data_IF_698996328931
#
_entry.id   IF_698996328931
#
_cell.length_a   1.000
_cell.length_b   1.000
_cell.length_c   1.000
_cell.angle_alpha   90.00
_cell.angle_beta   90.00
_cell.angle_gamma   90.00
#
_symmetry.space_group_name_H-M   'P 1'
#
loop_
_entity.id
_entity.type
_entity.pdbx_description
1 polymer ?
#
# COMPACT_ATOMS: atom_id res chain seq x y z
N UNK A 1 35.32 2.19 -0.26
CA UNK A 1 36.74 3.13 -0.46
C UNK A 1 36.38 4.32 -0.33
N UNK A 2 36.41 4.82 0.94
CA UNK A 2 36.35 6.32 1.40
C UNK A 2 37.53 7.19 1.07
N UNK A 3 37.50 7.95 0.21
CA UNK A 3 38.14 8.64 -0.51
C UNK A 3 38.44 9.63 1.13
N UNK A 4 39.82 9.80 1.92
CA UNK A 4 39.90 10.91 2.54
C UNK A 4 40.38 11.77 1.78
N UNK A 5 39.38 13.25 2.10
CA UNK A 5 40.55 14.46 1.35
C UNK A 5 40.97 14.91 2.55
N UNK A 6 42.69 14.78 2.29
CA UNK A 6 43.54 15.37 2.75
C UNK A 6 43.40 16.61 3.08
N UNK A 7 43.35 17.45 4.21
CA UNK A 7 43.21 18.40 5.06
C UNK A 7 44.64 19.50 4.96
N UNK A 8 43.96 20.79 3.73
CA UNK A 8 45.31 21.77 3.61
C UNK A 8 44.30 22.96 5.37
N UNK A 9 45.06 22.58 6.13
CA UNK A 9 44.12 24.12 7.02
C UNK A 9 44.24 25.08 6.50
N UNK A 10 43.15 25.72 6.69
CA UNK A 10 42.82 27.44 6.43
C UNK A 10 43.15 28.55 7.32
N UNK A 11 43.62 29.20 7.27
CA UNK A 11 43.65 30.39 8.27
C UNK A 11 42.49 31.78 8.39
N UNK A 12 41.86 32.37 8.74
CA UNK A 12 41.46 33.61 8.71
C UNK A 12 42.15 34.86 8.28
N UNK A 13 42.29 34.86 7.33
CA UNK A 13 43.52 36.00 6.54
C UNK A 13 43.61 37.46 7.48
N UNK A 14 42.88 38.06 8.37
CA UNK A 14 42.70 39.09 9.16
C UNK A 14 43.18 38.71 10.19
N UNK A 15 42.64 38.20 11.03
CA UNK A 15 43.09 37.30 12.62
C UNK A 15 43.65 36.62 12.44
N UNK A 16 44.77 36.00 11.28
CA UNK A 16 45.31 34.68 11.53
C UNK A 16 45.18 33.60 12.36
N UNK A 17 43.84 33.82 13.10
CA UNK A 17 43.55 32.24 13.91
C UNK A 17 43.43 31.43 12.62
N UNK A 18 43.52 30.29 13.23
CA UNK A 18 43.10 28.59 12.67
C UNK A 18 41.82 28.35 12.34
N UNK A 19 40.70 28.07 11.28
CA UNK A 19 39.53 27.63 11.03
C UNK A 19 39.39 26.68 10.59
N UNK A 20 38.88 25.98 11.82
CA UNK A 20 38.36 24.56 11.57
C UNK A 20 37.03 24.52 11.02
N UNK A 21 37.34 23.91 9.70
CA UNK A 21 35.71 23.66 8.63
C UNK A 21 35.61 22.15 9.15
N UNK A 22 34.04 22.18 9.78
CA UNK A 22 33.65 21.04 10.00
C UNK A 22 32.39 20.86 8.42
N UNK A 23 32.96 20.00 8.03
CA UNK A 23 31.70 19.58 7.02
C UNK A 23 31.29 18.23 8.00
N UNK A 24 29.66 18.19 7.78
CA UNK A 24 28.81 17.49 8.41
C UNK A 24 28.50 16.69 6.84
N UNK A 25 29.36 15.31 6.75
CA UNK A 25 28.89 14.18 5.60
C UNK A 25 27.04 14.01 6.27
N UNK A 26 26.50 13.99 5.14
CA UNK A 26 24.80 13.79 5.12
C UNK A 26 24.84 12.48 4.16
N UNK A 27 25.67 11.59 4.71
CA UNK A 27 25.51 10.78 3.83
C UNK A 27 24.78 9.62 4.56
N UNK A 28 23.56 9.72 3.81
CA UNK A 28 22.58 8.60 3.49
C UNK A 28 22.83 7.15 3.84
N UNK A 29 22.72 6.39 4.41
CA UNK A 29 23.50 5.12 4.37
C UNK A 29 22.40 4.28 3.44
N UNK A 30 22.83 4.11 1.95
CA UNK A 30 22.04 3.19 1.48
C UNK A 30 21.75 1.64 1.94
N UNK A 31 20.70 1.48 1.83
CA UNK A 31 20.31 0.22 2.19
C UNK A 31 19.76 -0.64 0.86
N UNK A 32 20.23 -1.93 0.61
CA UNK A 32 20.26 -2.97 -1.00
C UNK A 32 19.49 -4.01 -0.36
N UNK A 33 18.21 -3.99 -1.12
CA UNK A 33 17.31 -5.51 -0.64
C UNK A 33 18.11 -6.36 -0.61
N UNK A 34 19.33 -6.50 -1.09
CA UNK A 34 20.57 -8.03 -1.14
C UNK A 34 20.58 -7.97 0.54
N UNK A 35 21.09 -6.78 1.35
CA UNK A 35 21.67 -6.63 2.53
C UNK A 35 20.07 -7.28 3.24
N UNK A 36 19.40 -6.57 3.17
CA UNK A 36 17.80 -7.01 3.71
C UNK A 36 17.99 -9.05 3.67
N UNK A 37 17.68 -9.62 2.85
CA UNK A 37 17.87 -11.02 2.47
C UNK A 37 18.77 -11.88 2.96
N UNK A 38 19.99 -11.38 3.03
CA UNK A 38 21.33 -11.94 3.95
C UNK A 38 21.42 -11.53 5.19
N UNK A 39 20.93 -10.83 5.64
CA UNK A 39 20.76 -10.74 7.22
C UNK A 39 19.54 -11.66 7.73
N UNK A 40 18.01 -11.69 7.10
CA UNK A 40 17.09 -12.75 7.22
C UNK A 40 17.31 -14.03 6.25
N UNK A 41 18.01 -14.97 6.13
CA UNK A 41 18.20 -16.24 4.86
C UNK A 41 16.40 -16.18 5.05
N UNK A 42 16.41 -17.03 3.54
CA UNK A 42 14.97 -17.68 3.64
C UNK A 42 13.88 -16.92 4.13
N UNK A 43 13.96 -15.86 4.66
CA UNK A 43 12.64 -15.30 5.09
C UNK A 43 11.85 -14.25 4.29
N UNK A 44 10.68 -14.18 4.61
CA UNK A 44 9.43 -13.63 3.27
C UNK A 44 9.61 -12.14 4.38
N UNK A 45 9.52 -11.07 3.16
CA UNK A 45 9.11 -10.09 3.84
C UNK A 45 7.68 -9.75 4.97
N UNK A 46 7.59 -9.45 6.43
CA UNK A 46 6.75 -9.43 7.12
C UNK A 46 5.35 -8.74 6.26
N UNK A 47 4.04 -9.04 6.79
CA UNK A 47 2.66 -7.82 6.23
C UNK A 47 1.86 -8.58 7.29
N UNK A 48 1.17 -7.33 8.14
CA UNK A 48 0.22 -7.23 9.15
C UNK A 48 -0.63 -7.06 8.49
N UNK A 49 -2.15 -7.70 8.78
CA UNK A 49 -3.59 -7.26 8.44
C UNK A 49 -4.44 -7.39 9.76
N UNK A 50 -5.34 -6.81 9.95
CA UNK A 50 -5.93 -6.54 10.97
C UNK A 50 -6.94 -7.80 11.37
N UNK A 51 -7.44 -8.34 12.81
CA UNK A 51 -7.99 -9.39 13.52
C UNK A 51 -9.10 -8.76 12.97
N UNK A 52 -9.97 -9.75 11.78
CA UNK A 52 -11.57 -9.36 11.88
C UNK A 52 -12.59 -11.03 12.46
N UNK A 53 -13.09 -10.48 13.18
CA UNK A 53 -14.26 -11.82 13.08
C UNK A 53 -15.56 -11.40 12.22
N UNK A 54 -15.82 -10.67 11.44
CA UNK A 54 -16.67 -10.20 10.05
C UNK A 54 -16.76 -11.18 9.25
N UNK A 55 -17.65 -11.41 8.70
CA UNK A 55 -17.96 -11.93 7.11
C UNK A 55 -17.13 -11.48 6.02
N UNK A 56 -16.36 -12.16 5.11
CA UNK A 56 -15.86 -11.58 3.86
C UNK A 56 -17.22 -10.68 3.16
N UNK A 57 -18.48 -11.17 3.22
CA UNK A 57 -19.22 -10.19 2.60
C UNK A 57 -19.43 -9.07 3.46
N UNK A 58 -19.63 -9.48 4.86
CA UNK A 58 -19.37 -7.86 5.63
C UNK A 58 -18.56 -7.14 5.51
N UNK A 59 -17.40 -7.31 5.09
CA UNK A 59 -16.52 -6.59 4.88
C UNK A 59 -15.90 -6.10 3.89
N UNK A 60 -16.65 -6.64 2.91
CA UNK A 60 -17.01 -6.09 1.33
C UNK A 60 -17.81 -4.66 1.32
N UNK A 61 -19.63 -4.90 2.42
CA UNK A 61 -20.04 -4.26 2.57
C UNK A 61 -19.58 -2.75 3.57
N UNK A 62 -18.93 -2.97 4.41
CA UNK A 62 -18.11 -1.90 5.03
C UNK A 62 -17.03 -1.44 4.31
N UNK A 63 -16.86 -2.00 2.98
CA UNK A 63 -15.97 -1.29 2.07
C UNK A 63 -16.83 -0.26 1.27
N UNK A 64 -17.94 -0.79 0.52
CA UNK A 64 -18.54 -0.15 -0.35
C UNK A 64 -19.46 1.24 0.75
N UNK A 65 -19.74 0.98 1.57
CA UNK A 65 -20.37 1.74 2.76
C UNK A 65 -19.05 3.21 2.62
N UNK A 66 -17.63 2.57 3.27
CA UNK A 66 -17.21 3.37 3.32
C UNK A 66 -16.37 4.55 2.51
N UNK A 67 -16.14 4.03 0.65
CA UNK A 67 -16.29 4.30 -0.43
C UNK A 67 -17.41 5.42 -0.43
N UNK A 68 -18.70 5.03 -0.63
CA UNK A 68 -20.13 5.77 -0.83
C UNK A 68 -19.86 7.24 0.21
N UNK A 69 -19.30 7.16 1.38
CA UNK A 69 -19.39 7.80 2.57
C UNK A 69 -17.46 8.83 2.65
N UNK A 70 -16.93 8.51 1.57
CA UNK A 70 -15.75 9.19 1.51
C UNK A 70 -14.69 8.92 3.03
N UNK A 71 -15.41 7.67 3.25
CA UNK A 71 -14.81 7.66 4.81
C UNK A 71 -13.76 6.51 4.95
N UNK A 72 -13.72 5.22 3.85
CA UNK A 72 -13.28 4.05 3.76
C UNK A 72 -11.77 3.87 4.55
N UNK A 73 -11.79 3.40 5.93
CA UNK A 73 -10.54 3.17 6.61
C UNK A 73 -9.71 2.39 6.15
N UNK A 74 -8.06 3.00 6.24
CA UNK A 74 -7.01 1.72 6.11
C UNK A 74 -7.21 0.10 6.69
N UNK A 75 -8.38 -0.25 7.54
CA UNK A 75 -7.98 -1.68 8.04
C UNK A 75 -9.05 -2.44 7.32
N UNK A 76 -10.13 -1.69 6.96
CA UNK A 76 -11.18 -2.14 5.82
C UNK A 76 -10.50 -2.41 4.63
N UNK A 77 -9.52 -1.03 4.09
CA UNK A 77 -8.96 -1.25 3.16
C UNK A 77 -8.35 -3.11 3.01
N UNK A 78 -6.74 -3.13 3.91
CA UNK A 78 -5.96 -4.17 3.75
C UNK A 78 -6.82 -5.30 4.15
N UNK A 79 -8.36 -5.39 4.98
CA UNK A 79 -8.40 -7.02 4.89
C UNK A 79 -9.29 -7.12 3.59
N UNK A 80 -10.10 -6.20 2.98
CA UNK A 80 -10.60 -6.40 1.69
C UNK A 80 -9.42 -6.81 0.77
N UNK A 81 -8.04 -6.22 0.09
CA UNK A 81 -7.14 -6.69 -0.54
C UNK A 81 -6.75 -8.30 -0.11
N UNK A 82 -6.77 -8.24 0.99
CA UNK A 82 -6.16 -9.66 1.38
C UNK A 82 -7.25 -10.79 1.37
N UNK A 83 -8.66 -10.38 1.43
CA UNK A 83 -9.76 -11.69 1.35
C UNK A 83 -9.32 -12.05 0.14
N UNK A 84 -9.40 -10.96 -0.86
CA UNK A 84 -9.56 -11.02 -2.35
C UNK A 84 -7.91 -11.75 -3.41
N UNK A 85 -6.93 -11.41 -2.39
CA UNK A 85 -5.80 -11.90 -3.06
C UNK A 85 -5.95 -13.31 -2.46
N UNK A 86 -6.54 -13.83 -1.27
CA UNK A 86 -6.69 -14.78 -1.07
C UNK A 86 -7.42 -16.17 -2.28
N UNK A 87 -7.94 -15.45 -2.90
CA UNK A 87 -8.78 -15.88 -3.96
C UNK A 87 -8.25 -16.01 -5.43
N UNK A 88 -6.80 -15.75 -5.58
CA UNK A 88 -6.16 -15.55 -6.84
C UNK A 88 -5.36 -16.69 -6.92
N UNK A 89 -5.31 -17.22 -7.20
CA UNK A 89 -4.53 -18.75 -6.93
C UNK A 89 -4.18 -18.97 -9.00
N UNK A 90 -2.99 -19.26 -8.64
CA UNK A 90 -1.96 -19.75 -10.33
C UNK A 90 -0.64 -20.30 -10.32
N UNK A 91 -1.09 -21.67 -10.89
CA UNK A 91 0.29 -22.86 -10.88
C UNK A 91 1.47 -21.99 -11.74
N UNK A 92 2.34 -22.46 -10.83
CA UNK A 92 4.02 -22.07 -11.39
C UNK A 92 4.39 -22.78 -13.04
N UNK A 93 4.78 -22.59 -13.87
CA UNK A 93 4.98 -23.15 -14.62
C UNK A 93 6.58 -23.18 -14.96
N UNK A 94 7.59 -22.83 -13.56
CA UNK A 94 8.73 -23.05 -13.64
C UNK A 94 9.23 -22.31 -12.06
N UNK A 95 10.01 -22.85 -11.97
CA UNK A 95 10.40 -22.55 -9.59
C UNK A 95 10.24 -21.61 -9.63
N UNK A 96 10.46 -20.71 -8.71
CA UNK A 96 10.40 -18.85 -8.54
C UNK A 96 11.35 -18.92 -7.24
N UNK A 97 12.60 -18.58 -7.54
CA UNK A 97 13.14 -17.73 -6.25
C UNK A 97 13.51 -16.58 -6.72
N UNK A 98 14.02 -15.85 -5.67
CA UNK A 98 14.07 -14.80 -5.40
C UNK A 98 15.63 -14.21 -4.35
N UNK A 99 16.39 -13.66 -4.81
CA UNK A 99 17.22 -13.46 -3.35
C UNK A 99 17.93 -14.49 -2.79
N UNK A 100 17.55 -15.70 -3.51
CA UNK A 100 17.67 -17.07 -1.92
C UNK A 100 16.56 -17.46 -1.17
N UNK A 101 15.29 -16.72 -1.67
CA UNK A 101 14.20 -17.65 -1.15
C UNK A 101 13.35 -18.12 -2.06
N UNK A 102 13.32 -19.56 -1.93
CA UNK A 102 12.72 -20.22 -2.49
C UNK A 102 10.51 -19.97 -2.74
N UNK A 103 10.24 -19.03 -3.39
CA UNK A 103 8.73 -18.69 -3.71
C UNK A 103 7.81 -19.98 -4.18
N UNK A 104 8.41 -20.11 -5.00
CA UNK A 104 7.16 -21.80 -5.20
C UNK A 104 8.30 -22.39 -6.20
N UNK A 105 8.06 -24.22 -6.33
CA UNK A 105 8.79 -25.00 -7.25
C UNK A 105 7.72 -25.46 -8.33
N UNK A 106 8.06 -25.62 -9.44
CA UNK A 106 7.15 -25.79 -10.59
C UNK A 106 6.11 -26.54 -10.35
N UNK A 107 4.93 -26.05 -10.77
CA UNK A 107 3.31 -26.91 -10.45
C UNK A 107 3.07 -26.52 -8.99
N UNK A 108 3.59 -25.67 -8.20
CA UNK A 108 3.27 -25.36 -7.21
C UNK A 108 2.22 -24.20 -7.62
N UNK A 109 0.84 -24.10 -6.34
CA UNK A 109 -0.31 -23.25 -6.52
C UNK A 109 -0.29 -22.23 -5.95
N UNK A 110 -0.03 -20.58 -6.37
CA UNK A 110 0.73 -19.71 -5.02
C UNK A 110 -0.87 -18.74 -5.44
N UNK A 111 -0.32 -17.53 -4.62
CA UNK A 111 -0.95 -16.50 -4.12
C UNK A 111 -0.35 -15.41 -4.33
N UNK A 112 -0.56 -14.14 -4.52
CA UNK A 112 0.36 -12.63 -4.42
C UNK A 112 0.44 -12.64 -2.80
N UNK A 113 -0.49 -13.42 -2.17
CA UNK A 113 -0.05 -13.56 -1.03
C UNK A 113 0.95 -14.52 -0.06
N UNK A 114 1.60 -15.26 -0.69
CA UNK A 114 2.54 -16.08 -0.83
C UNK A 114 3.40 -15.82 -0.33
N UNK A 115 4.06 -14.44 -0.88
CA UNK A 115 5.34 -13.81 -1.61
C UNK A 115 5.56 -13.04 0.07
N UNK A 116 4.75 -12.97 1.09
CA UNK A 116 4.68 -11.95 2.50
C UNK A 116 4.30 -13.30 3.47
N UNK A 117 4.90 -12.82 4.80
CA UNK A 117 4.55 -13.55 6.05
C UNK A 117 3.68 -13.01 6.71
N UNK A 118 2.22 -13.13 6.75
CA UNK A 118 1.35 -12.31 7.12
C UNK A 118 1.44 -12.76 8.75
N UNK A 119 1.06 -11.87 9.47
CA UNK A 119 0.76 -12.11 10.67
C UNK A 119 -0.36 -10.89 11.10
N UNK A 120 -1.17 -11.51 12.41
CA UNK A 120 -2.80 -10.36 12.72
C UNK A 120 -2.71 -9.81 13.63
N UNK A 121 -2.42 -8.40 13.44
CA UNK A 121 -2.39 -7.29 13.90
C UNK A 121 -3.82 -6.87 15.18
N UNK A 122 -3.51 -5.56 14.92
CA UNK A 122 -4.38 -4.98 15.95
C UNK A 122 -6.35 -5.53 15.40
N UNK A 123 -6.80 -5.44 16.79
CA UNK A 123 -8.29 -5.38 16.05
C UNK A 123 -8.74 -4.20 15.06
N UNK A 124 -9.81 -4.87 14.16
CA UNK A 124 -10.55 -4.17 13.12
C UNK A 124 -11.67 -3.58 13.46
N UNK A 125 -11.06 -1.77 13.54
CA UNK A 125 -12.46 -1.18 13.98
C UNK A 125 -13.35 -0.23 12.97
N UNK A 126 -14.30 -0.90 12.57
CA UNK A 126 -15.30 -0.28 11.35
C UNK A 126 -15.59 1.25 11.78
N UNK A 127 -14.94 2.20 10.76
CA UNK A 127 -14.59 3.85 10.88
C UNK A 127 -13.85 4.46 11.83
N UNK A 128 -13.27 5.36 11.31
CA UNK A 128 -12.52 5.98 12.54
C UNK A 128 -13.59 6.67 13.64
N UNK A 129 -13.11 6.50 14.77
CA UNK A 129 -13.55 6.70 16.09
C UNK A 129 -15.47 7.35 16.35
N UNK A 130 -16.40 7.49 15.33
CA UNK A 130 -17.21 7.69 15.53
C UNK A 130 -18.07 6.96 14.67
N UNK A 131 -17.72 6.24 13.66
CA UNK A 131 -18.99 5.85 12.76
C UNK A 131 -19.31 4.47 13.44
N UNK A 132 -20.36 4.50 13.37
CA UNK A 132 -21.38 2.96 14.11
C UNK A 132 -21.16 2.48 12.26
N UNK A 133 -21.13 1.27 12.01
CA UNK A 133 -20.84 0.58 11.05
C UNK A 133 -21.99 0.47 10.24
N UNK A 134 -22.14 1.25 9.41
CA UNK A 134 -23.85 1.31 8.79
C UNK A 134 -24.00 -0.30 7.87
N UNK A 135 -24.13 -1.28 8.27
CA UNK A 135 -24.46 -2.20 7.47
C UNK A 135 -26.09 -2.36 7.22
N UNK A 136 -26.16 -1.16 6.45
CA UNK A 136 -27.62 -1.48 5.59
C UNK A 136 -27.39 -2.03 4.76
N UNK A 137 -28.48 -2.58 4.25
CA UNK A 137 -28.72 -3.99 2.96
C UNK A 137 -29.52 -2.94 2.20
N UNK A 138 -29.60 -3.33 0.56
CA UNK A 138 -29.50 -2.91 -0.56
C UNK A 138 -31.23 -2.79 -0.86
N UNK A 139 -31.86 -2.01 -0.46
CA UNK A 139 -33.65 -2.16 -1.52
C UNK A 139 -32.92 -1.71 -2.47
N UNK A 140 -33.62 -2.24 -3.70
CA UNK A 140 -33.47 -1.67 -4.63
C UNK A 140 -32.43 -1.98 -6.03
N UNK A 141 -32.89 -2.62 -7.20
CA UNK A 141 -31.71 -2.90 -8.40
C UNK A 141 -31.17 -2.01 -8.88
N UNK A 142 -30.27 -2.48 -9.44
CA UNK A 142 -29.63 -1.98 -10.45
C UNK A 142 -28.68 -0.77 -10.76
N UNK A 143 -28.69 0.02 -9.59
CA UNK A 143 -28.02 1.26 -9.36
C UNK A 143 -27.22 1.71 -8.20
N UNK A 144 -27.40 0.64 -7.62
CA UNK A 144 -27.35 0.43 -6.06
C UNK A 144 -25.71 0.08 -5.43
N UNK A 145 -24.61 1.64 -4.66
CA UNK A 145 -23.41 0.65 -4.20
C UNK A 145 -23.68 -0.69 -3.76
N UNK A 146 -24.54 -1.55 -3.71
CA UNK A 146 -24.71 -3.06 -3.36
C UNK A 146 -23.71 -3.73 -4.71
N UNK A 147 -24.53 -3.66 -5.91
CA UNK A 147 -23.89 -4.02 -7.04
C UNK A 147 -22.23 -3.77 -7.28
N UNK A 148 -21.57 -3.14 -6.23
CA UNK A 148 -20.56 -3.13 -6.89
C UNK A 148 -19.40 -4.45 -6.97
N UNK A 149 -19.05 -4.54 -7.84
CA UNK A 149 -18.22 -6.16 -7.94
C UNK A 149 -17.26 -6.18 -6.64
N UNK A 150 -16.56 -7.22 -6.41
CA UNK A 150 -15.34 -7.41 -5.62
C UNK A 150 -13.98 -6.46 -6.58
N UNK A 151 -14.23 -6.96 -7.67
CA UNK A 151 -12.89 -6.69 -8.25
C UNK A 151 -13.19 -5.12 -8.56
N UNK A 152 -14.02 -4.26 -8.57
CA UNK A 152 -14.15 -2.76 -8.90
C UNK A 152 -13.64 -2.18 -7.44
N UNK A 153 -13.95 -2.75 -6.06
CA UNK A 153 -13.84 -2.54 -4.96
C UNK A 153 -11.98 -2.36 -4.71
N UNK A 154 -11.96 -3.64 -5.06
CA UNK A 154 -10.10 -4.13 -5.19
C UNK A 154 -9.29 -2.58 -6.13
N UNK A 155 -9.73 -2.12 -7.27
CA UNK A 155 -9.06 -1.75 -8.26
C UNK A 155 -9.17 -0.46 -7.26
N UNK A 156 -10.42 0.21 -6.84
CA UNK A 156 -10.51 1.24 -6.32
C UNK A 156 -9.38 2.02 -5.15
N UNK A 157 -9.28 0.71 -4.48
CA UNK A 157 -8.26 0.42 -2.96
C UNK A 157 -7.03 0.74 -3.65
N UNK A 158 -6.75 -0.06 -4.52
CA UNK A 158 -5.11 -0.17 -5.19
C UNK A 158 -4.76 1.26 -6.20
N UNK A 159 -5.68 2.15 -6.69
CA UNK A 159 -5.75 2.86 -7.54
C UNK A 159 -5.66 4.20 -6.57
N UNK A 160 -6.06 4.24 -5.08
CA UNK A 160 -5.61 5.26 -4.15
C UNK A 160 -3.98 5.08 -3.76
N UNK A 161 -3.63 4.29 -3.37
CA UNK A 161 -1.99 4.22 -3.59
C UNK A 161 -1.42 5.14 -4.49
N UNK A 162 -1.91 4.89 -6.07
CA UNK A 162 -0.89 5.68 -7.57
C UNK A 162 -1.43 7.04 -7.14
N UNK A 163 -2.82 7.43 -6.75
CA UNK A 163 -3.47 8.94 -6.42
C UNK A 163 -2.44 9.35 -5.66
N UNK A 164 -1.99 8.83 -4.82
CA UNK A 164 -1.53 9.52 -3.74
C UNK A 164 -0.25 10.03 -3.65
N UNK A 165 0.56 8.95 -4.64
CA UNK A 165 1.87 9.18 -4.87
C UNK A 165 2.33 10.39 -5.92
N UNK A 166 1.25 11.10 -6.62
CA UNK A 166 1.45 11.42 -7.93
C UNK A 166 1.22 12.95 -6.85
N UNK A 167 1.91 13.80 -7.38
CA UNK A 167 2.41 15.32 -7.28
C UNK A 167 1.89 16.37 -7.91
N UNK A 168 1.90 16.27 -9.69
CA UNK A 168 1.55 17.00 -10.72
C UNK A 168 0.03 16.74 -10.53
N UNK A 169 -0.57 17.81 -10.76
CA UNK A 169 -1.94 18.08 -10.41
C UNK A 169 -2.99 17.88 -11.56
N UNK A 170 -1.77 18.40 -13.01
CA UNK A 170 -2.69 17.71 -14.53
C UNK A 170 -2.53 16.56 -14.46
N UNK A 171 -1.76 15.92 -14.52
CA UNK A 171 -1.57 14.46 -14.32
C UNK A 171 -2.24 13.33 -13.62
N UNK A 172 -2.29 14.18 -12.36
CA UNK A 172 -3.25 13.04 -10.95
C UNK A 172 -5.17 13.55 -11.40
N UNK A 173 -5.39 14.30 -12.34
CA UNK A 173 -6.51 14.95 -12.90
C UNK A 173 -7.07 14.02 -14.28
N UNK A 174 -5.74 13.58 -14.97
CA UNK A 174 -5.91 12.94 -16.44
C UNK A 174 -6.04 11.16 -15.63
N UNK A 175 -5.08 10.89 -14.82
CA UNK A 175 -4.74 9.68 -14.32
C UNK A 175 -6.33 9.15 -13.73
N UNK A 176 -7.20 10.34 -13.00
CA UNK A 176 -8.32 9.86 -12.22
C UNK A 176 -9.52 9.64 -13.09
N UNK A 177 -9.44 10.33 -14.24
CA UNK A 177 -10.57 10.07 -14.89
C UNK A 177 -10.03 8.77 -15.91
N UNK A 178 -9.11 8.32 -16.32
CA UNK A 178 -8.95 6.99 -16.44
C UNK A 178 -9.02 6.01 -15.41
N UNK A 179 -8.57 6.32 -14.75
CA UNK A 179 -8.87 4.72 -13.43
C UNK A 179 -10.82 4.73 -13.24
N UNK A 180 -11.43 6.05 -13.22
CA UNK A 180 -12.89 5.91 -13.66
C UNK A 180 -13.39 5.34 -14.13
N UNK A 181 -12.64 5.15 -15.52
CA UNK A 181 -13.35 4.55 -16.60
C UNK A 181 -13.18 3.35 -16.44
N UNK A 182 -11.94 2.68 -15.95
CA UNK A 182 -11.73 1.22 -15.50
C UNK A 182 -12.57 0.92 -14.77
N UNK A 183 -12.89 1.87 -13.58
CA UNK A 183 -13.81 1.00 -12.56
C UNK A 183 -15.04 0.74 -13.43
N UNK A 184 -15.75 1.69 -13.95
CA UNK A 184 -16.91 1.49 -14.55
C UNK A 184 -17.13 -0.25 -15.53
N UNK A 185 -16.29 -0.47 -16.22
CA UNK A 185 -15.68 -1.69 -16.74
C UNK A 185 -15.73 -2.97 -15.77
N UNK A 186 -15.26 -2.64 -14.72
CA UNK A 186 -15.01 -3.65 -13.57
C UNK A 186 -16.62 -3.72 -13.07
N UNK A 187 -17.57 -2.86 -12.81
CA UNK A 187 -18.65 -2.79 -12.62
C UNK A 187 -19.02 -2.13 -10.80
N UNK A 188 -17.87 -0.80 -11.24
CA UNK A 188 -17.39 -0.13 -9.99
C UNK A 188 -18.20 1.93 -10.91
N UNK A 189 -19.53 1.21 -10.96
CA UNK A 189 -20.24 2.20 -11.56
C UNK A 189 -20.70 3.48 -10.76
N UNK A 190 -19.88 5.09 -10.61
CA UNK A 190 -20.30 5.81 -10.06
C UNK A 190 -18.98 6.11 -9.00
N UNK A 191 -18.31 5.27 -8.75
CA UNK A 191 -17.04 5.23 -8.17
C UNK A 191 -16.14 6.48 -8.53
N UNK A 192 -15.84 7.47 -7.82
CA UNK A 192 -15.03 8.41 -8.00
C UNK A 192 -13.80 8.89 -7.10
N UNK A 193 -12.94 9.36 -7.83
CA UNK A 193 -11.80 9.49 -6.30
C UNK A 193 -11.44 11.01 -6.39
N UNK A 194 -13.09 11.77 -5.95
CA UNK A 194 -12.98 12.98 -5.34
C UNK A 194 -12.14 13.14 -4.30
N UNK A 195 -11.31 14.05 -3.47
CA UNK A 195 -10.72 15.06 -2.41
C UNK A 195 -10.00 13.43 -2.08
N UNK A 196 -9.66 12.17 -3.05
CA UNK A 196 -9.13 10.83 -2.36
C UNK A 196 -7.62 11.64 -1.85
N UNK A 197 -6.57 11.74 -2.34
CA UNK A 197 -5.56 12.83 -1.71
C UNK A 197 -5.35 13.64 -0.66
N UNK A 198 -6.58 14.30 -0.29
CA UNK A 198 -6.58 14.79 1.12
C UNK A 198 -7.51 13.48 1.68
N UNK A 199 -8.89 12.71 1.85
CA UNK A 199 -9.17 12.25 2.92
C UNK A 199 -8.17 10.87 2.91
N UNK A 200 -7.11 10.50 1.87
CA UNK A 200 -6.67 9.06 2.11
C UNK A 200 -4.82 9.37 2.16
N UNK A 201 -4.53 10.37 2.45
CA UNK A 201 -2.97 11.09 2.58
C UNK A 201 -2.01 10.24 2.95
N UNK A 202 -2.49 10.04 4.77
CA UNK A 202 -1.95 9.37 5.30
C UNK A 202 -1.39 7.65 5.00
N UNK A 203 -2.55 7.52 4.37
CA UNK A 203 -2.45 5.50 3.50
C UNK A 203 -0.88 5.29 3.33
N UNK A 204 -0.01 6.28 2.64
CA UNK A 204 1.35 6.10 1.93
C UNK A 204 2.59 5.79 3.00
N UNK A 205 2.21 6.23 4.52
CA UNK A 205 2.94 5.74 5.67
C UNK A 205 2.94 4.51 5.81
N UNK A 206 1.80 3.67 5.75
CA UNK A 206 1.40 2.09 6.18
C UNK A 206 2.29 1.21 5.56
N UNK A 207 3.40 0.73 5.89
CA UNK A 207 4.05 -0.25 5.11
C UNK A 207 3.75 -1.65 4.98
N UNK A 208 1.98 -2.00 5.42
CA UNK A 208 1.16 -3.03 5.51
C UNK A 208 0.54 -2.67 3.99
N UNK A 209 0.07 -1.54 3.43
CA UNK A 209 -0.67 -1.73 2.24
C UNK A 209 0.06 -0.94 1.70
N UNK A 210 1.09 -0.37 1.35
CA UNK A 210 1.78 0.16 0.12
C UNK A 210 3.33 -1.44 -0.39
#
# INVERSE_FOLDING_TARGET
>A
MAVSLKRTHSVHIVSRKKVDFKYVDSDSIVDYPRDWFQRQPGARPPAIIPTCNLSTEDIYAAARGGIRSASLSLSTAKLVLHNFGQTIRETLDQSWESYGVLIGSTGTELSPLDLFNITRGEPFTPGGANAVPSFREPSQASTDPANWSVKSLVLYILCLYRILRTTNEEYRTSLIKKMEDQLKTEGGSRMTFHEAAVIYGSWINDKNYT
#
